data_IF_283851882480
#
_entry.id   IF_283851882480
#
_cell.length_a   1.000
_cell.length_b   1.000
_cell.length_c   1.000
_cell.angle_alpha   90.00
_cell.angle_beta   90.00
_cell.angle_gamma   90.00
#
_symmetry.space_group_name_H-M   'P 1'
#
loop_
_entity.id
_entity.type
_entity.pdbx_description
1 polymer ?
#
# COMPACT_ATOMS: atom_id res chain seq x y z
N UNK A 1 16.44 -21.36 59.17
CA UNK A 1 16.16 -20.44 59.42
C UNK A 1 14.64 -20.70 58.71
N UNK A 2 13.53 -20.08 59.80
CA UNK A 2 12.28 -20.04 59.20
C UNK A 2 11.78 -18.98 59.62
N UNK A 3 10.42 -18.87 58.66
CA UNK A 3 9.41 -18.16 58.98
C UNK A 3 9.61 -16.41 58.66
N UNK A 4 8.40 -16.30 57.28
CA UNK A 4 7.59 -16.36 57.46
C UNK A 4 7.05 -15.84 55.98
N UNK A 5 6.23 -16.28 55.65
CA UNK A 5 5.65 -16.12 54.10
C UNK A 5 4.30 -16.67 54.02
N UNK A 6 3.12 -15.91 55.07
CA UNK A 6 1.87 -16.04 55.41
C UNK A 6 1.11 -15.18 55.28
N UNK A 7 0.48 -13.92 54.54
CA UNK A 7 -0.59 -13.41 55.11
C UNK A 7 -0.39 -12.62 53.23
N UNK A 8 -0.66 -12.71 51.65
CA UNK A 8 -1.19 -11.96 50.86
C UNK A 8 -2.68 -12.15 50.35
N UNK A 9 -3.55 -14.22 50.88
CA UNK A 9 -4.16 -14.08 49.75
C UNK A 9 -5.96 -13.32 50.48
N UNK A 10 -5.93 -12.44 51.55
CA UNK A 10 -7.31 -11.89 51.56
C UNK A 10 -7.67 -10.59 50.74
N UNK A 11 -6.51 -10.06 50.05
CA UNK A 11 -6.79 -8.56 49.35
C UNK A 11 -7.50 -9.10 47.60
N UNK A 12 -7.46 -10.25 47.59
CA UNK A 12 -8.39 -11.03 45.93
C UNK A 12 -9.95 -10.97 46.11
N UNK A 13 -10.61 -11.10 47.69
CA UNK A 13 -11.59 -11.81 47.45
C UNK A 13 -12.80 -10.47 47.73
N UNK A 14 -12.05 -9.35 48.80
CA UNK A 14 -12.64 -8.18 48.56
C UNK A 14 -12.74 -7.03 47.27
N UNK A 15 -11.93 -7.82 46.16
CA UNK A 15 -12.00 -7.03 44.62
C UNK A 15 -12.95 -7.70 43.81
N UNK A 16 -13.26 -8.95 43.90
CA UNK A 16 -14.51 -9.69 43.47
C UNK A 16 -15.83 -9.03 43.73
N UNK A 17 -15.83 -9.11 44.63
CA UNK A 17 -17.44 -8.55 45.29
C UNK A 17 -17.60 -6.85 44.87
N UNK A 18 -16.71 -6.58 44.94
CA UNK A 18 -16.53 -4.45 44.50
C UNK A 18 -17.43 -5.13 43.23
N UNK A 19 -16.48 -5.68 42.62
CA UNK A 19 -16.86 -5.59 41.06
C UNK A 19 -18.22 -6.08 40.65
N UNK A 20 -18.65 -6.95 41.26
CA UNK A 20 -19.75 -7.83 41.15
C UNK A 20 -21.08 -6.46 41.77
N UNK A 21 -20.58 -5.76 42.73
CA UNK A 21 -22.01 -5.37 43.04
C UNK A 21 -22.17 -3.55 42.40
N UNK A 22 -20.98 -3.39 41.83
CA UNK A 22 -20.71 -2.23 40.76
C UNK A 22 -21.93 -2.74 39.90
N UNK A 23 -21.24 -4.03 38.74
CA UNK A 23 -21.85 -4.61 38.00
C UNK A 23 -23.24 -4.66 38.09
N UNK A 24 -24.00 -5.15 39.31
CA UNK A 24 -25.39 -5.41 39.43
C UNK A 24 -25.90 -4.29 39.01
N UNK A 25 -25.56 -2.88 40.03
CA UNK A 25 -25.89 -1.31 39.77
C UNK A 25 -25.84 -1.06 38.61
N UNK A 26 -24.77 -1.18 37.82
CA UNK A 26 -25.05 -0.89 36.55
C UNK A 26 -26.36 -1.49 35.87
N UNK A 27 -26.49 -2.58 35.84
CA UNK A 27 -27.55 -3.66 34.76
C UNK A 27 -28.95 -3.11 35.48
N UNK A 28 -28.85 -2.86 37.15
CA UNK A 28 -30.29 -1.96 37.54
C UNK A 28 -30.62 -0.81 36.66
N UNK A 29 -29.65 0.04 36.68
CA UNK A 29 -29.86 1.04 35.86
C UNK A 29 -30.23 1.29 34.84
N UNK A 30 -29.52 0.20 33.91
CA UNK A 30 -30.15 0.25 32.57
C UNK A 30 -31.39 -1.01 32.27
N UNK A 31 -32.07 -1.31 33.25
CA UNK A 31 -33.10 -2.02 33.46
C UNK A 31 -34.22 -0.84 33.25
N UNK A 32 -33.92 -0.12 34.59
CA UNK A 32 -34.86 1.43 34.61
C UNK A 32 -35.00 2.05 33.36
N UNK A 33 -34.06 2.13 32.78
CA UNK A 33 -33.70 3.13 31.84
C UNK A 33 -34.06 2.51 30.52
N UNK A 34 -34.49 1.13 29.99
CA UNK A 34 -34.89 0.64 28.97
C UNK A 34 -36.37 0.75 29.76
N UNK A 35 -36.64 0.56 30.86
CA UNK A 35 -38.04 0.67 31.22
C UNK A 35 -38.81 2.36 31.16
N UNK A 36 -38.17 3.14 31.52
CA UNK A 36 -38.60 4.53 30.94
C UNK A 36 -38.75 4.46 29.55
N UNK A 37 -37.87 4.17 28.47
CA UNK A 37 -38.12 4.70 27.52
C UNK A 37 -39.29 3.94 26.79
N UNK A 38 -39.36 2.37 27.23
CA UNK A 38 -40.70 1.62 26.82
C UNK A 38 -41.96 2.00 27.18
N UNK A 39 -42.25 3.57 28.47
CA UNK A 39 -43.16 3.55 28.45
C UNK A 39 -43.13 5.26 28.03
N UNK A 40 -42.57 5.45 27.38
CA UNK A 40 -42.34 6.69 27.05
C UNK A 40 -43.33 7.25 26.45
N UNK A 41 -44.18 6.76 26.16
CA UNK A 41 -45.71 7.52 25.36
C UNK A 41 -46.56 7.76 26.43
N UNK A 42 -46.27 7.15 27.43
CA UNK A 42 -47.28 7.37 28.99
C UNK A 42 -47.13 8.65 29.54
N UNK A 43 -46.40 9.40 28.99
CA UNK A 43 -45.76 10.31 29.98
C UNK A 43 -46.40 11.49 29.54
N UNK A 44 -46.38 12.60 30.55
CA UNK A 44 -46.72 13.89 30.21
C UNK A 44 -45.58 14.34 28.39
N UNK A 45 -46.67 15.49 27.84
CA UNK A 45 -45.52 15.54 26.68
C UNK A 45 -44.40 16.73 27.58
N UNK A 46 -44.41 17.20 28.32
CA UNK A 46 -43.47 17.94 28.97
C UNK A 46 -42.12 16.85 28.58
N UNK A 47 -42.39 15.96 29.85
CA UNK A 47 -41.46 14.29 29.88
C UNK A 47 -41.04 13.85 29.06
N UNK A 48 -42.29 13.97 27.88
CA UNK A 48 -41.47 13.39 26.71
C UNK A 48 -40.87 13.67 25.69
N UNK A 49 -41.03 14.84 25.51
CA UNK A 49 -39.86 15.88 25.27
C UNK A 49 -38.41 15.63 25.39
N UNK A 50 -38.81 16.06 26.66
CA UNK A 50 -37.15 15.83 27.87
C UNK A 50 -36.36 14.87 27.59
N UNK A 51 -37.15 13.61 27.90
CA UNK A 51 -36.78 12.39 27.51
C UNK A 51 -36.24 12.32 26.20
N UNK A 52 -36.73 12.72 25.24
CA UNK A 52 -36.38 12.93 23.49
C UNK A 52 -34.79 13.45 23.50
N UNK A 53 -34.64 14.77 24.04
CA UNK A 53 -33.77 15.83 23.81
C UNK A 53 -32.83 15.37 24.57
N UNK A 54 -32.39 14.27 25.68
CA UNK A 54 -31.61 13.86 26.99
C UNK A 54 -31.08 12.25 25.93
N UNK A 55 -32.23 11.76 24.71
CA UNK A 55 -31.63 10.45 23.91
C UNK A 55 -31.20 11.24 23.30
N UNK A 56 -31.33 12.14 22.28
CA UNK A 56 -30.60 12.42 21.27
C UNK A 56 -28.85 13.09 21.53
N UNK A 57 -29.00 13.49 22.64
CA UNK A 57 -27.51 13.89 23.54
C UNK A 57 -26.64 12.67 24.02
N UNK A 58 -27.64 12.34 24.40
CA UNK A 58 -26.41 10.66 24.59
C UNK A 58 -26.11 9.95 23.47
N UNK A 59 -27.11 9.72 22.57
CA UNK A 59 -26.78 9.25 21.13
C UNK A 59 -25.66 10.00 20.38
N UNK A 60 -25.58 11.22 20.63
CA UNK A 60 -25.16 11.96 19.83
C UNK A 60 -23.22 12.07 20.52
N UNK A 61 -23.35 12.31 21.96
CA UNK A 61 -21.87 11.60 22.62
C UNK A 61 -21.22 10.37 22.31
N UNK A 62 -22.21 9.68 22.47
CA UNK A 62 -21.82 8.20 22.10
C UNK A 62 -21.54 7.77 20.96
N UNK A 63 -22.17 8.39 19.63
CA UNK A 63 -21.20 8.32 18.66
C UNK A 63 -20.20 9.18 18.40
N UNK A 64 -20.11 10.33 19.36
CA UNK A 64 -18.71 10.52 19.31
C UNK A 64 -17.51 10.21 19.74
N UNK A 65 -18.02 8.94 20.96
CA UNK A 65 -16.84 8.31 21.85
C UNK A 65 -16.07 7.47 20.91
N UNK A 66 -17.41 6.83 20.18
CA UNK A 66 -17.27 5.65 18.96
C UNK A 66 -16.29 6.41 18.19
N UNK A 67 -16.41 7.36 17.83
CA UNK A 67 -15.88 7.64 16.62
C UNK A 67 -14.35 8.27 17.14
N UNK A 68 -14.24 8.71 17.75
CA UNK A 68 -12.97 8.89 18.98
C UNK A 68 -12.41 7.84 18.96
N UNK A 69 -13.05 6.55 19.67
CA UNK A 69 -12.12 5.28 19.55
C UNK A 69 -11.52 4.60 18.56
N UNK A 70 -12.14 4.65 17.49
CA UNK A 70 -11.80 4.39 15.83
C UNK A 70 -10.80 5.14 15.50
N UNK A 71 -10.41 6.53 16.08
CA UNK A 71 -9.74 7.39 15.36
C UNK A 71 -8.21 7.55 16.00
N UNK A 72 -8.42 7.14 17.59
CA UNK A 72 -7.36 6.77 18.38
C UNK A 72 -6.26 6.49 17.53
N UNK A 73 -4.97 7.21 17.83
CA UNK A 73 -3.78 6.61 17.04
C UNK A 73 -3.03 7.19 17.92
N UNK A 74 -2.78 8.27 18.99
CA UNK A 74 -1.84 8.48 19.62
C UNK A 74 -1.14 7.47 20.47
N UNK A 75 0.14 7.55 21.03
CA UNK A 75 0.76 7.18 21.98
C UNK A 75 1.17 7.71 23.11
N UNK A 76 0.40 7.29 24.48
CA UNK A 76 -0.04 8.17 25.64
C UNK A 76 1.75 7.06 26.17
N UNK A 77 2.57 7.64 26.91
CA UNK A 77 3.64 7.00 27.53
C UNK A 77 4.06 5.51 26.49
N UNK A 78 4.07 5.57 25.33
CA UNK A 78 4.63 4.38 24.77
C UNK A 78 3.31 3.32 24.80
N UNK A 79 2.28 3.32 25.04
CA UNK A 79 1.15 2.89 25.38
C UNK A 79 0.32 3.32 23.98
N UNK A 80 -0.23 2.20 23.12
CA UNK A 80 -0.68 2.46 22.01
C UNK A 80 -2.40 2.64 22.51
N UNK A 81 -2.71 3.40 22.69
CA UNK A 81 -4.26 3.43 22.91
C UNK A 81 -5.46 3.36 21.90
N UNK A 82 -4.80 3.17 20.23
CA UNK A 82 -5.57 2.83 19.33
C UNK A 82 -6.29 1.72 19.74
N UNK A 83 -7.28 1.52 18.07
CA UNK A 83 -7.40 0.02 18.32
C UNK A 83 -6.80 -1.24 17.90
N UNK A 84 -6.70 -1.75 18.67
CA UNK A 84 -5.66 -3.08 19.07
C UNK A 84 -6.61 -4.43 19.00
N UNK A 85 -6.21 -4.72 18.66
CA UNK A 85 -6.65 -6.25 17.58
C UNK A 85 -6.20 -7.43 19.02
N UNK A 86 -5.50 -6.98 19.74
CA UNK A 86 -5.20 -8.07 21.08
C UNK A 86 -6.02 -7.64 21.96
N UNK A 87 -6.68 -6.43 21.91
CA UNK A 87 -8.12 -6.38 23.23
C UNK A 87 -9.37 -6.46 22.82
N UNK A 88 -9.79 -5.65 21.49
CA UNK A 88 -10.75 -5.73 21.06
C UNK A 88 -11.10 -6.62 19.86
N UNK A 89 -12.22 -7.35 20.17
CA UNK A 89 -12.75 -8.09 19.21
C UNK A 89 -13.73 -8.01 17.89
N UNK A 90 -13.85 -8.27 16.78
CA UNK A 90 -14.21 -7.94 15.83
C UNK A 90 -15.80 -7.92 15.91
N UNK A 91 -16.39 -8.73 16.62
CA UNK A 91 -17.76 -8.83 17.45
C UNK A 91 -17.98 -7.50 17.80
N UNK A 92 -17.24 -7.07 18.67
CA UNK A 92 -17.94 -5.56 19.38
C UNK A 92 -17.22 -4.25 18.64
N UNK A 93 -16.33 -4.38 17.79
CA UNK A 93 -15.90 -3.21 16.63
C UNK A 93 -17.39 -3.20 16.06
N UNK A 94 -17.67 -4.82 14.78
CA UNK A 94 -18.57 -4.62 14.27
C UNK A 94 -20.11 -3.98 14.65
N UNK A 95 -20.25 -4.64 15.91
CA UNK A 95 -21.68 -4.51 16.99
C UNK A 95 -22.07 -2.74 17.73
N UNK A 96 -20.68 -2.22 17.15
CA UNK A 96 -20.90 -0.75 17.59
C UNK A 96 -20.82 -0.23 16.33
N UNK A 97 -20.05 -0.51 15.44
CA UNK A 97 -20.25 0.46 13.88
C UNK A 97 -21.31 0.44 13.74
N UNK A 98 -22.15 -1.06 13.58
CA UNK A 98 -23.52 -1.20 13.24
C UNK A 98 -24.61 -0.16 14.08
N UNK A 99 -24.42 0.13 14.69
CA UNK A 99 -25.22 0.98 15.70
C UNK A 99 -25.48 2.39 15.12
N UNK A 100 -24.23 2.89 14.66
CA UNK A 100 -23.83 4.18 14.08
C UNK A 100 -22.54 4.00 12.45
N UNK A 101 -23.49 3.54 11.71
CA UNK A 101 -22.75 3.77 10.70
C UNK A 101 -21.63 4.59 9.45
N UNK A 102 -22.89 5.52 10.27
CA UNK A 102 -21.99 7.19 9.63
C UNK A 102 -20.54 7.41 10.29
N UNK A 103 -19.60 6.82 11.16
CA UNK A 103 -19.01 6.96 11.67
C UNK A 103 -18.01 6.38 10.65
N UNK A 104 -18.19 5.85 10.00
CA UNK A 104 -16.90 5.27 9.12
C UNK A 104 -16.67 5.96 7.47
N UNK A 105 -17.58 7.07 7.55
CA UNK A 105 -17.72 8.09 6.72
C UNK A 105 -17.38 9.69 7.03
N UNK A 106 -17.06 9.89 8.20
CA UNK A 106 -16.97 11.25 8.92
C UNK A 106 -15.41 11.18 9.07
N UNK A 107 -14.98 12.30 8.51
CA UNK A 107 -13.61 13.03 8.20
C UNK A 107 -13.24 13.29 9.67
N UNK A 108 -12.48 12.92 10.15
CA UNK A 108 -11.23 13.50 11.17
C UNK A 108 -11.00 15.06 11.07
N UNK A 109 -11.90 15.60 11.37
CA UNK A 109 -11.85 17.02 11.70
C UNK A 109 -10.39 17.32 12.99
N UNK A 110 -9.93 17.67 12.78
CA UNK A 110 -8.64 18.06 13.20
C UNK A 110 -8.82 19.24 14.37
N UNK A 111 -8.91 18.71 15.88
CA UNK A 111 -8.91 20.15 16.40
C UNK A 111 -7.94 21.21 16.35
N UNK A 112 -8.34 22.41 15.99
CA UNK A 112 -7.72 23.81 15.51
C UNK A 112 -6.18 23.81 16.74
N UNK A 113 -5.59 23.52 16.09
CA UNK A 113 -4.68 23.81 16.98
C UNK A 113 -3.73 24.58 16.40
N UNK A 114 -3.85 26.13 16.81
CA UNK A 114 -2.95 27.15 16.46
C UNK A 114 -1.55 26.89 16.37
N UNK A 115 -0.65 26.94 15.28
CA UNK A 115 0.60 26.80 15.50
C UNK A 115 0.83 28.38 15.35
N UNK A 116 1.97 28.72 15.79
CA UNK A 116 2.63 29.86 15.66
C UNK A 116 3.47 30.37 14.47
N UNK A 117 2.87 31.08 13.49
CA UNK A 117 3.94 31.38 12.53
C UNK A 117 5.11 32.44 12.63
N UNK A 118 6.15 32.14 12.77
CA UNK A 118 7.12 32.84 13.37
C UNK A 118 7.49 34.12 12.18
N UNK A 119 7.41 33.99 10.76
CA UNK A 119 7.35 34.70 9.66
C UNK A 119 6.44 35.83 9.78
N UNK A 120 5.10 34.86 9.95
CA UNK A 120 4.04 35.79 9.57
C UNK A 120 3.32 36.86 10.92
N UNK A 121 3.96 36.12 12.31
CA UNK A 121 3.99 36.67 13.51
C UNK A 121 2.29 36.19 13.86
N UNK A 122 1.99 35.22 13.29
CA UNK A 122 0.49 35.21 13.85
C UNK A 122 0.45 33.50 14.01
N UNK A 123 -0.81 33.61 14.56
CA UNK A 123 -1.39 32.21 14.42
C UNK A 123 -2.03 31.13 13.43
N UNK A 124 -1.49 30.39 12.78
CA UNK A 124 -1.99 29.93 11.67
C UNK A 124 -2.69 28.34 11.82
N UNK A 125 -3.95 28.38 11.45
CA UNK A 125 -4.62 26.57 11.62
C UNK A 125 -3.85 25.77 10.69
N UNK A 126 -3.18 25.37 10.95
CA UNK A 126 -2.13 23.53 10.11
C UNK A 126 -3.95 23.08 9.47
N UNK A 127 -4.12 23.32 8.46
CA UNK A 127 -4.67 22.17 7.55
C UNK A 127 -4.01 21.02 7.79
N UNK A 128 -4.96 20.62 8.91
CA UNK A 128 -4.10 19.08 9.73
C UNK A 128 -5.38 17.63 8.44
N UNK A 129 -5.07 16.86 8.56
CA UNK A 129 -4.97 15.74 7.55
C UNK A 129 -6.61 15.07 7.74
N UNK A 130 -7.50 15.39 6.43
CA UNK A 130 -8.92 14.70 6.53
C UNK A 130 -8.73 13.60 6.49
N UNK A 131 -8.03 12.79 7.61
CA UNK A 131 -8.42 11.52 7.31
C UNK A 131 -9.91 10.72 7.61
N UNK A 132 -10.34 9.65 7.01
CA UNK A 132 -11.04 8.52 7.50
C UNK A 132 -10.82 7.48 8.64
N UNK A 133 -11.59 7.26 9.23
CA UNK A 133 -11.07 6.10 10.39
C UNK A 133 -10.25 4.89 10.01
N UNK A 134 -10.89 4.62 8.40
CA UNK A 134 -10.03 3.25 7.77
C UNK A 134 -8.44 3.59 7.79
N UNK A 135 -8.06 5.13 7.34
CA UNK A 135 -6.40 5.31 7.39
C UNK A 135 -6.23 4.77 8.80
N UNK A 136 -6.51 5.52 9.53
CA UNK A 136 -5.67 5.16 10.97
C UNK A 136 -5.48 4.00 11.64
N UNK A 137 -6.34 2.85 10.94
CA UNK A 137 -6.26 1.62 11.35
C UNK A 137 -4.74 1.03 10.38
N UNK A 138 -4.40 1.75 8.91
CA UNK A 138 -3.15 1.30 8.69
C UNK A 138 -1.35 2.04 9.19
N UNK A 139 -2.17 3.21 9.34
CA UNK A 139 -0.81 4.44 9.43
C UNK A 139 -0.99 5.03 10.61
N UNK A 140 -0.06 5.53 11.30
CA UNK A 140 -0.40 6.36 12.25
C UNK A 140 0.90 7.53 11.85
N UNK A 141 0.33 8.82 12.42
CA UNK A 141 0.94 10.07 11.74
C UNK A 141 2.08 10.68 12.56
N UNK A 142 2.06 10.07 13.94
CA UNK A 142 2.46 10.63 14.76
C UNK A 142 4.05 9.91 14.85
N UNK A 143 4.60 9.39 14.60
CA UNK A 143 5.48 8.50 14.23
C UNK A 143 6.11 7.54 13.09
N UNK A 144 5.25 7.88 12.02
CA UNK A 144 5.93 6.97 10.71
C UNK A 144 5.32 5.94 11.40
N UNK A 145 4.50 5.63 12.15
CA UNK A 145 4.55 4.09 12.40
C UNK A 145 3.27 3.43 11.55
N UNK A 146 3.26 2.31 10.90
CA UNK A 146 2.19 1.42 10.38
C UNK A 146 1.34 0.66 11.47
N UNK A 147 0.10 1.12 11.86
CA UNK A 147 -1.07 0.52 12.82
C UNK A 147 -1.58 -1.25 12.54
N UNK A 148 0.22 -2.24 12.76
CA UNK A 148 -0.44 -3.45 12.49
C UNK A 148 -1.51 -4.01 13.38
N UNK A 149 -1.45 -3.49 14.75
CA UNK A 149 -2.61 -3.98 15.28
C UNK A 149 -4.30 -3.45 15.12
N UNK A 150 -4.37 -2.65 14.72
CA UNK A 150 -5.50 -1.85 13.72
C UNK A 150 -5.51 -2.39 12.38
N UNK A 151 -4.81 -2.81 11.64
CA UNK A 151 -4.72 -3.57 10.05
C UNK A 151 -5.68 -4.78 9.80
N UNK A 152 -5.73 -5.30 10.51
CA UNK A 152 -7.04 -6.48 10.68
C UNK A 152 -8.66 -5.88 10.80
N UNK A 153 -8.62 -4.89 11.03
CA UNK A 153 -9.95 -4.69 11.24
C UNK A 153 -10.10 -3.94 9.93
N UNK A 154 -9.74 -3.50 9.01
CA UNK A 154 -9.42 -2.75 7.50
C UNK A 154 -10.43 -3.85 7.07
N UNK A 155 -10.35 -5.09 6.98
CA UNK A 155 -11.63 -5.60 6.33
C UNK A 155 -13.23 -6.08 6.67
N UNK A 156 -13.27 -5.67 8.37
CA UNK A 156 -14.31 -5.31 8.65
C UNK A 156 -14.85 -3.89 8.35
N UNK A 157 -13.77 -3.01 7.98
CA UNK A 157 -14.50 -1.32 8.15
C UNK A 157 -14.74 -1.34 6.54
N UNK A 158 -14.09 -2.22 5.30
CA UNK A 158 -14.88 -2.33 4.18
C UNK A 158 -16.06 -2.72 3.80
N UNK A 159 -16.11 -3.83 4.40
CA UNK A 159 -17.29 -5.03 4.43
C UNK A 159 -18.57 -4.23 4.93
N UNK A 160 -18.62 -3.18 6.34
CA UNK A 160 -19.86 -2.56 6.50
C UNK A 160 -19.57 -1.59 5.77
N UNK A 161 -18.88 -0.97 5.91
CA UNK A 161 -18.58 0.50 4.51
C UNK A 161 -20.03 0.32 3.16
N UNK A 162 -19.50 -0.76 2.83
CA UNK A 162 -19.96 -1.05 1.61
C UNK A 162 -21.18 -1.77 1.93
N UNK A 163 -21.84 -2.45 3.36
CA UNK A 163 -22.61 -2.93 3.61
C UNK A 163 -24.06 -1.95 3.71
N UNK A 164 -23.43 -0.49 4.45
CA UNK A 164 -24.20 0.66 4.58
C UNK A 164 -24.07 2.15 3.43
N UNK A 165 -23.80 1.61 2.45
CA UNK A 165 -23.53 2.39 1.34
C UNK A 165 -22.76 3.42 1.67
N UNK A 166 -22.29 3.32 2.80
CA UNK A 166 -21.18 4.48 2.66
C UNK A 166 -20.11 5.60 2.24
N UNK A 167 -19.87 4.79 1.00
CA UNK A 167 -19.03 5.45 -0.16
C UNK A 167 -19.71 4.78 -1.37
N UNK A 168 -18.85 5.62 -2.66
CA UNK A 168 -19.43 5.07 -3.95
C UNK A 168 -18.70 3.75 -3.97
N UNK A 169 -19.63 3.24 -5.02
CA UNK A 169 -18.80 1.64 -5.60
C UNK A 169 -16.85 1.92 -5.51
N UNK A 170 -17.04 2.82 -6.33
CA UNK A 170 -15.36 3.18 -7.18
C UNK A 170 -14.68 3.67 -6.03
N UNK A 171 -14.91 3.73 -4.53
CA UNK A 171 -14.19 4.02 -3.41
C UNK A 171 -14.14 2.77 -2.71
N UNK A 172 -14.73 1.45 -2.92
CA UNK A 172 -14.57 -0.10 -2.54
C UNK A 172 -14.39 0.22 -0.88
N UNK A 173 -15.45 0.98 -0.55
CA UNK A 173 -15.74 0.92 1.11
C UNK A 173 -14.45 1.85 1.82
N UNK A 174 -14.86 2.92 0.84
CA UNK A 174 -13.23 3.92 1.24
C UNK A 174 -11.94 3.38 1.32
N UNK A 175 -12.06 2.16 0.82
CA UNK A 175 -9.79 1.72 0.79
C UNK A 175 -9.40 2.86 -0.59
N UNK A 176 -10.04 3.49 -1.37
CA UNK A 176 -9.55 4.60 -2.49
C UNK A 176 -9.49 6.14 -2.25
N UNK A 177 -10.55 5.76 -0.64
CA UNK A 177 -10.48 7.74 -0.45
C UNK A 177 -8.87 7.92 0.01
N UNK A 178 -8.71 9.07 -0.59
CA UNK A 178 -7.37 9.71 -0.21
C UNK A 178 -7.31 10.57 0.70
N UNK A 179 -6.27 10.50 1.60
CA UNK A 179 -6.03 12.00 2.53
C UNK A 179 -5.17 12.73 2.05
N UNK A 180 -4.96 13.77 2.63
CA UNK A 180 -4.11 15.14 2.14
C UNK A 180 -3.02 14.57 1.67
N UNK A 181 -2.05 14.17 1.75
CA UNK A 181 -0.75 13.45 0.61
C UNK A 181 -1.05 12.96 -0.06
N UNK A 182 -2.92 12.35 -0.46
CA UNK A 182 -2.90 12.06 -2.05
C UNK A 182 -2.55 10.55 -1.76
N UNK A 183 -2.82 9.76 -0.51
CA UNK A 183 -2.67 8.50 -0.37
C UNK A 183 -4.12 7.94 -0.54
N UNK A 184 -3.70 6.56 -0.30
CA UNK A 184 -5.20 5.75 0.43
C UNK A 184 -4.55 4.57 0.82
N UNK A 185 -5.64 3.80 1.51
CA UNK A 185 -5.50 2.96 2.48
C UNK A 185 -4.48 1.98 1.82
N UNK A 186 -4.92 1.29 0.19
CA UNK A 186 -3.84 0.33 -0.54
C UNK A 186 -2.76 1.15 -0.01
N UNK A 187 -1.86 2.48 -1.10
CA UNK A 187 -0.82 3.15 -0.27
C UNK A 187 -0.26 2.73 0.92
N UNK A 188 -1.00 2.54 2.34
CA UNK A 188 -0.36 2.53 3.57
C UNK A 188 -0.60 1.06 3.71
N UNK A 189 -1.08 0.20 3.02
CA UNK A 189 -0.88 -1.06 3.62
C UNK A 189 0.47 -1.53 2.63
N UNK A 190 1.24 -0.59 1.83
CA UNK A 190 2.42 -1.38 1.29
C UNK A 190 3.74 -0.41 1.94
N UNK A 191 4.00 0.69 3.08
CA UNK A 191 4.34 1.53 3.86
C UNK A 191 5.34 0.52 4.74
N UNK A 192 6.29 0.96 5.31
CA UNK A 192 6.95 0.17 6.54
C UNK A 192 7.02 1.09 7.65
N UNK A 193 6.98 0.89 8.87
CA UNK A 193 7.43 1.43 9.93
C UNK A 193 8.96 2.06 9.75
N UNK A 194 9.14 2.83 10.63
CA UNK A 194 10.47 3.68 10.92
C UNK A 194 11.63 2.43 11.46
N UNK A 195 13.03 2.60 10.83
CA UNK A 195 13.72 1.40 11.69
C UNK A 195 14.08 1.70 12.84
N UNK A 196 13.88 2.95 13.43
CA UNK A 196 13.68 3.15 15.31
C UNK A 196 13.53 1.54 15.62
N UNK A 197 12.05 1.61 15.39
CA UNK A 197 11.33 0.42 16.14
C UNK A 197 11.92 -1.38 16.10
N UNK A 198 12.75 -1.25 14.98
CA UNK A 198 13.61 -2.11 14.67
C UNK A 198 13.71 -3.42 13.59
N UNK A 199 13.72 -4.17 13.67
CA UNK A 199 13.30 -5.62 12.60
C UNK A 199 12.25 -6.17 12.71
N UNK A 200 12.12 -6.86 14.03
CA UNK A 200 11.08 -7.52 14.19
C UNK A 200 10.10 -6.91 14.63
N UNK A 201 9.50 -5.83 14.67
CA UNK A 201 8.42 -5.23 14.30
C UNK A 201 7.71 -4.91 13.00
N UNK A 202 8.87 -4.68 12.38
CA UNK A 202 8.73 -4.44 10.52
C UNK A 202 8.38 -5.57 10.15
N UNK A 203 8.67 -7.04 10.43
CA UNK A 203 8.69 -8.10 9.99
C UNK A 203 6.85 -8.60 10.38
N UNK A 204 6.66 -8.20 11.61
CA UNK A 204 5.02 -8.54 11.79
C UNK A 204 3.77 -7.71 11.42
N UNK A 205 4.55 -6.10 10.80
CA UNK A 205 3.92 -5.58 9.92
C UNK A 205 3.61 -5.76 8.56
N UNK A 206 5.05 -6.10 8.25
CA UNK A 206 4.68 -7.41 6.87
C UNK A 206 4.02 -8.20 6.51
N UNK A 207 4.20 -9.20 7.41
CA UNK A 207 3.08 -10.70 7.95
C UNK A 207 1.45 -10.20 7.82
N UNK A 208 1.24 -8.87 8.49
CA UNK A 208 0.10 -8.88 8.90
C UNK A 208 -0.53 -7.89 7.62
N UNK A 209 0.15 -7.23 6.82
CA UNK A 209 -0.25 -6.17 5.94
C UNK A 209 -0.11 -7.36 4.95
N UNK A 210 0.53 -8.16 4.84
CA UNK A 210 0.22 -8.99 3.45
C UNK A 210 -0.78 -9.75 3.93
N UNK A 211 -1.33 -10.09 4.80
CA UNK A 211 -2.52 -10.83 4.94
C UNK A 211 -3.87 -10.48 5.08
N UNK A 212 -4.17 -9.01 5.24
CA UNK A 212 -5.17 -7.45 4.77
C UNK A 212 -4.74 -7.78 3.42
N UNK A 213 -3.98 -7.48 2.69
CA UNK A 213 -3.70 -7.37 0.95
C UNK A 213 -4.41 -8.81 0.06
N UNK A 214 -4.06 -10.13 1.02
CA UNK A 214 -4.51 -11.15 0.44
C UNK A 214 -5.95 -11.25 0.41
N UNK A 215 -6.20 -10.82 1.41
CA UNK A 215 -7.92 -11.16 1.89
C UNK A 215 -8.63 -9.89 1.11
N UNK A 216 -8.32 -8.61 0.71
CA UNK A 216 -8.63 -7.89 0.24
C UNK A 216 -8.49 -8.18 -1.30
N UNK A 217 -7.59 -9.08 -2.09
CA UNK A 217 -7.17 -9.82 -3.10
C UNK A 217 -8.57 -10.68 -3.11
N UNK A 218 -9.19 -11.59 -2.41
CA UNK A 218 -10.00 -12.61 -2.46
C UNK A 218 -11.06 -11.99 -2.31
N UNK A 219 -11.76 -11.08 -1.84
CA UNK A 219 -13.03 -10.38 -1.86
C UNK A 219 -12.91 -9.77 -2.87
N UNK A 220 -12.07 -9.30 -4.24
CA UNK A 220 -12.27 -8.30 -5.66
C UNK A 220 -12.11 -7.20 -5.12
N UNK A 221 -11.26 -6.51 -3.89
CA UNK A 221 -11.36 -4.98 -3.54
C UNK A 221 -9.81 -4.54 -4.13
N UNK A 222 -8.93 -5.88 -3.87
CA UNK A 222 -7.87 -4.98 -4.38
C UNK A 222 -7.95 -6.00 -5.63
N UNK A 223 -7.50 -4.99 -6.85
CA UNK A 223 -7.56 -5.15 -8.43
C UNK A 223 -6.00 -5.76 -8.75
N UNK A 224 -5.73 -5.77 -9.67
CA UNK A 224 -4.37 -6.10 -10.07
C UNK A 224 -3.73 -4.57 -10.85
N UNK A 225 -4.91 -3.86 -10.95
CA UNK A 225 -4.49 -2.63 -11.95
C UNK A 225 -4.08 -1.84 -10.85
N UNK A 226 -4.83 -1.66 -9.75
CA UNK A 226 -4.87 -0.46 -8.59
C UNK A 226 -3.13 -1.00 -8.37
N UNK A 227 -2.19 -1.84 -8.57
CA UNK A 227 -1.07 -2.16 -7.88
C UNK A 227 -0.16 -1.02 -8.92
N UNK A 228 -0.60 -1.14 -10.24
CA UNK A 228 -0.14 0.06 -11.31
C UNK A 228 -0.41 1.57 -10.70
N UNK A 229 -2.04 1.63 -11.11
CA UNK A 229 -2.40 2.65 -10.73
C UNK A 229 -2.29 3.73 -9.43
N UNK A 230 -1.93 2.91 -8.53
CA UNK A 230 -1.28 4.04 -6.84
C UNK A 230 0.16 3.06 -7.00
N UNK A 231 1.00 2.87 -7.62
CA UNK A 231 2.37 2.56 -8.05
C UNK A 231 2.72 1.93 -6.73
N UNK A 232 2.24 1.02 -6.12
CA UNK A 232 2.30 0.33 -4.67
C UNK A 232 3.29 -0.54 -4.07
N UNK A 233 4.39 -1.22 -5.61
CA UNK A 233 5.15 -1.77 -5.82
C UNK A 233 6.61 -0.35 -5.77
N UNK A 234 6.09 0.62 -6.36
CA UNK A 234 7.46 1.44 -6.34
C UNK A 234 7.66 2.28 -4.89
N UNK A 235 6.45 2.36 -4.35
CA UNK A 235 6.24 2.86 -2.85
C UNK A 235 6.41 2.03 -1.82
N UNK A 236 6.84 0.73 -2.36
CA UNK A 236 7.29 -0.50 -1.39
C UNK A 236 8.52 -0.34 -1.52
N UNK A 237 8.97 -0.56 -2.59
CA UNK A 237 10.58 -0.39 -2.65
C UNK A 237 11.09 1.14 -2.51
N UNK A 238 11.03 1.94 -2.15
CA UNK A 238 11.12 3.20 -1.50
C UNK A 238 11.48 3.82 0.01
N UNK A 239 10.67 2.21 0.68
CA UNK A 239 10.59 2.19 2.09
C UNK A 239 12.43 2.11 3.05
N UNK A 240 12.52 2.63 3.41
CA UNK A 240 13.30 2.09 4.64
C UNK A 240 13.94 0.62 4.40
N UNK A 241 12.72 -0.30 5.44
CA UNK A 241 12.72 -1.22 6.12
C UNK A 241 12.07 -1.79 4.48
N UNK A 242 12.67 -2.68 3.77
CA UNK A 242 12.05 -3.34 2.26
C UNK A 242 11.27 -4.76 2.64
N UNK A 243 9.75 -4.82 2.84
CA UNK A 243 8.76 -5.55 3.31
C UNK A 243 8.92 -6.80 1.97
N UNK A 244 9.80 -7.66 1.93
CA UNK A 244 9.83 -8.89 1.07
C UNK A 244 8.86 -9.39 1.03
N UNK A 245 7.92 -10.35 1.67
CA UNK A 245 6.77 -11.08 1.75
C UNK A 245 5.79 -10.00 0.87
N UNK A 246 5.78 -8.86 1.35
CA UNK A 246 4.84 -8.05 0.52
C UNK A 246 5.04 -7.69 -1.15
N UNK A 247 6.56 -7.56 -1.31
CA UNK A 247 7.14 -7.58 -2.49
C UNK A 247 6.66 -8.43 -3.21
N UNK A 248 6.72 -10.06 -2.98
CA UNK A 248 7.17 -10.28 -3.66
C UNK A 248 5.53 -10.96 -4.20
N UNK A 249 4.41 -11.05 -3.64
CA UNK A 249 3.28 -10.85 -3.99
C UNK A 249 2.80 -10.07 -4.70
N UNK A 250 3.18 -8.62 -4.67
CA UNK A 250 2.33 -7.91 -5.74
C UNK A 250 2.90 -8.72 -6.91
N UNK A 251 4.40 -8.42 -6.95
CA UNK A 251 4.82 -8.98 -8.18
C UNK A 251 4.43 -10.48 -8.83
N UNK A 252 3.98 -11.30 -8.04
CA UNK A 252 3.70 -12.31 -8.60
C UNK A 252 2.72 -12.34 -9.11
N UNK A 253 1.71 -11.07 -8.62
CA UNK A 253 0.27 -10.70 -9.10
C UNK A 253 0.35 -9.87 -10.13
N UNK A 254 0.68 -8.88 -10.18
CA UNK A 254 1.08 -8.00 -11.26
C UNK A 254 2.71 -7.32 -11.76
N UNK A 255 3.20 -8.43 -12.38
CA UNK A 255 4.92 -8.24 -12.97
C UNK A 255 5.01 -6.99 -13.59
N UNK A 256 4.02 -6.91 -14.57
CA UNK A 256 3.81 -5.54 -15.20
C UNK A 256 4.14 -4.31 -14.71
N UNK A 257 4.41 -4.29 -13.11
CA UNK A 257 5.00 -3.45 -12.02
C UNK A 257 6.29 -3.62 -12.03
N UNK A 258 6.94 -3.75 -12.70
CA UNK A 258 8.61 -3.58 -12.66
C UNK A 258 8.92 -2.85 -13.77
N UNK A 259 8.33 -2.84 -14.94
CA UNK A 259 9.02 -2.16 -15.69
C UNK A 259 8.26 -0.78 -16.35
N UNK A 260 6.96 -0.41 -15.55
CA UNK A 260 6.16 0.76 -15.76
C UNK A 260 6.58 1.53 -14.19
N UNK A 261 6.99 2.70 -14.46
CA UNK A 261 6.60 3.77 -13.81
C UNK A 261 5.64 4.70 -13.79
N UNK A 262 4.84 5.39 -13.02
CA UNK A 262 3.89 6.39 -12.59
C UNK A 262 4.97 7.78 -12.56
N UNK A 263 5.83 7.77 -11.65
CA UNK A 263 6.11 8.99 -11.26
C UNK A 263 7.55 8.93 -11.50
N UNK A 264 8.16 10.23 -11.98
CA UNK A 264 9.18 10.77 -12.87
C UNK A 264 10.47 9.13 -13.29
N UNK A 265 9.57 8.29 -13.80
CA UNK A 265 9.93 7.25 -14.84
C UNK A 265 10.78 6.46 -13.47
N UNK A 266 10.54 6.80 -12.62
CA UNK A 266 11.45 5.48 -11.49
C UNK A 266 11.00 4.31 -11.59
N UNK A 267 11.52 3.27 -12.01
CA UNK A 267 11.09 2.03 -11.66
C UNK A 267 11.78 0.84 -10.22
N UNK A 268 10.58 0.41 -9.84
CA UNK A 268 11.12 -0.49 -8.47
C UNK A 268 12.68 -0.21 -8.24
N UNK A 269 13.20 -1.32 -9.28
CA UNK A 269 14.84 -0.79 -9.17
C UNK A 269 15.80 0.25 -9.27
N UNK A 270 15.16 1.15 -9.53
CA UNK A 270 15.77 2.58 -8.59
C UNK A 270 15.90 2.98 -7.44
N UNK A 271 14.48 2.48 -6.52
CA UNK A 271 13.95 3.06 -4.92
C UNK A 271 14.36 2.25 -4.51
N UNK A 272 15.34 0.59 -4.83
CA UNK A 272 15.28 -0.25 -3.74
C UNK A 272 16.95 0.12 -3.11
N UNK A 273 17.76 0.74 -3.61
CA UNK A 273 18.91 1.45 -2.74
C UNK A 273 19.27 3.06 -2.69
N UNK A 274 17.89 3.62 -2.39
CA UNK A 274 18.02 5.64 -2.32
C UNK A 274 18.25 5.77 -0.57
N UNK A 275 17.89 5.25 0.36
CA UNK A 275 17.88 5.90 2.06
C UNK A 275 18.74 4.95 2.92
N UNK A 276 19.27 3.55 2.31
CA UNK A 276 19.86 2.67 3.56
C UNK A 276 21.56 2.82 3.09
N UNK A 277 21.99 3.14 4.59
CA UNK A 277 23.17 3.20 4.82
C UNK A 277 24.08 2.10 4.94
N UNK A 278 23.26 1.05 5.74
CA UNK A 278 23.69 -0.59 5.52
C UNK A 278 24.02 -1.14 4.15
N UNK A 279 24.94 -1.20 4.05
CA UNK A 279 25.89 -1.50 2.33
C UNK A 279 24.99 -2.97 2.13
N UNK A 280 25.12 -3.71 3.05
CA UNK A 280 24.44 -5.36 2.83
C UNK A 280 23.14 -5.71 2.55
N UNK A 281 22.17 -4.79 3.42
CA UNK A 281 20.57 -4.60 3.17
C UNK A 281 20.45 -4.02 1.52
N UNK A 282 20.76 -3.19 1.05
CA UNK A 282 20.70 -2.32 -0.18
C UNK A 282 21.44 -3.76 -1.59
N UNK A 283 21.98 -4.24 -1.22
CA UNK A 283 22.76 -5.24 -2.33
C UNK A 283 21.72 -6.43 -2.13
N UNK A 284 20.76 -7.24 -1.03
CA UNK A 284 20.03 -8.19 -1.15
C UNK A 284 18.93 -7.62 -1.94
N UNK A 285 18.43 -6.07 -1.64
CA UNK A 285 16.89 -6.03 -2.00
C UNK A 285 17.01 -5.80 -3.57
N UNK A 286 18.57 -5.05 -4.08
CA UNK A 286 18.71 -4.65 -5.65
C UNK A 286 18.66 -6.43 -6.30
N UNK A 287 19.13 -7.57 -5.65
CA UNK A 287 19.47 -8.70 -6.32
C UNK A 287 18.00 -9.24 -5.93
N UNK A 288 17.43 -8.69 -5.18
CA UNK A 288 15.79 -9.78 -5.28
C UNK A 288 15.15 -8.95 -6.22
N UNK A 289 15.07 -7.51 -6.25
CA UNK A 289 13.94 -6.81 -7.24
C UNK A 289 14.11 -7.25 -8.59
N UNK A 290 15.94 -7.31 -8.88
CA UNK A 290 16.62 -7.64 -10.36
C UNK A 290 16.22 -8.99 -10.79
N UNK A 291 16.16 -9.78 -9.60
CA UNK A 291 15.79 -10.94 -10.19
C UNK A 291 14.41 -11.56 -10.57
N UNK A 292 13.58 -10.72 -9.79
CA UNK A 292 11.86 -10.81 -10.11
C UNK A 292 12.36 -10.41 -11.29
N UNK A 293 13.15 -9.39 -11.89
CA UNK A 293 13.11 -8.51 -13.09
C UNK A 293 13.52 -9.43 -14.61
N UNK A 294 14.40 -10.24 -13.71
CA UNK A 294 14.79 -11.51 -15.24
C UNK A 294 13.93 -12.61 -14.95
N UNK A 295 13.40 -12.81 -14.17
CA UNK A 295 12.58 -13.95 -13.80
C UNK A 295 11.08 -14.08 -14.70
N UNK A 296 10.59 -12.61 -14.66
CA UNK A 296 9.31 -12.38 -15.08
C UNK A 296 9.42 -11.83 -16.39
N UNK A 297 10.96 -11.14 -16.78
CA UNK A 297 10.90 -10.61 -18.05
C UNK A 297 12.38 -11.22 -18.91
N UNK A 298 12.21 -12.53 -18.44
CA UNK A 298 13.52 -13.25 -19.16
C UNK A 298 14.20 -12.61 -21.08
N UNK A 299 15.37 -12.81 -20.82
CA UNK A 299 16.01 -12.07 -22.44
C UNK A 299 15.94 -10.71 -22.02
N UNK A 300 15.84 -9.92 -23.19
CA UNK A 300 16.05 -8.91 -23.42
C UNK A 300 15.41 -7.59 -22.21
N UNK A 301 14.25 -7.90 -22.34
CA UNK A 301 13.84 -7.12 -20.51
C UNK A 301 14.49 -7.03 -19.76
N UNK A 302 14.21 -7.76 -19.48
CA UNK A 302 14.79 -7.82 -17.54
C UNK A 302 16.47 -7.17 -17.61
N UNK A 303 17.29 -7.38 -18.83
CA UNK A 303 18.63 -6.56 -18.48
C UNK A 303 18.40 -5.61 -18.94
N UNK A 304 17.75 -5.11 -19.72
CA UNK A 304 17.40 -3.62 -19.94
C UNK A 304 16.83 -2.88 -18.64
N UNK A 305 16.08 -3.23 -17.78
CA UNK A 305 15.74 -2.75 -16.52
C UNK A 305 16.90 -2.62 -15.99
N UNK A 306 18.07 -3.13 -15.88
CA UNK A 306 19.07 -2.01 -15.20
C UNK A 306 19.62 -0.90 -15.84
N UNK A 307 19.45 -0.52 -17.00
CA UNK A 307 19.97 0.69 -17.35
C UNK A 307 18.99 1.55 -18.24
N UNK A 308 17.39 1.41 -17.58
CA UNK A 308 16.88 2.10 -17.78
C UNK A 308 16.95 3.52 -17.42
N UNK A 309 16.79 4.96 -17.79
CA UNK A 309 16.85 5.68 -17.58
C UNK A 309 15.67 6.69 -17.15
N UNK A 310 15.88 7.00 -16.03
CA UNK A 310 14.37 7.71 -14.95
C UNK A 310 14.49 9.28 -15.73
N UNK A 311 13.36 10.07 -15.42
CA UNK A 311 13.60 11.42 -16.00
C UNK A 311 14.39 12.12 -15.88
N UNK A 312 15.44 11.89 -14.62
CA UNK A 312 16.71 12.57 -14.27
C UNK A 312 17.60 12.05 -15.37
N UNK A 313 17.83 10.63 -15.93
CA UNK A 313 18.60 10.12 -16.81
C UNK A 313 19.77 9.18 -16.12
N UNK A 314 19.33 9.13 -15.10
CA UNK A 314 20.30 8.25 -14.17
C UNK A 314 19.14 6.75 -14.34
N UNK A 315 20.32 5.87 -14.10
CA UNK A 315 19.65 4.06 -14.13
C UNK A 315 20.05 3.53 -12.75
N UNK A 316 19.29 2.86 -12.62
CA UNK A 316 19.40 1.40 -11.90
C UNK A 316 20.98 1.11 -11.40
N UNK A 317 21.85 0.87 -12.37
CA UNK A 317 22.64 0.63 -12.24
C UNK A 317 23.63 1.62 -11.36
N UNK A 318 23.64 2.44 -12.09
CA UNK A 318 24.39 3.67 -11.51
C UNK A 318 24.07 4.09 -9.72
N UNK A 319 22.64 4.20 -9.86
CA UNK A 319 22.28 4.39 -8.15
C UNK A 319 23.15 3.10 -7.27
N UNK A 320 22.93 1.83 -7.82
CA UNK A 320 23.61 0.62 -7.42
C UNK A 320 24.73 0.51 -7.10
N UNK A 321 25.90 1.23 -8.13
CA UNK A 321 27.11 1.21 -8.12
C UNK A 321 27.45 2.70 -7.24
N UNK A 322 26.64 3.36 -7.30
CA UNK A 322 26.93 4.46 -6.01
C UNK A 322 26.52 4.42 -4.68
N UNK A 323 25.54 3.49 -4.64
CA UNK A 323 25.57 2.88 -2.90
C UNK A 323 26.69 1.68 -2.50
N UNK A 324 25.96 1.10 -3.01
CA UNK A 324 27.10 -0.53 -2.74
C UNK A 324 28.61 -0.04 -3.44
N UNK A 325 28.53 0.16 -4.46
CA UNK A 325 29.69 0.03 -5.27
C UNK A 325 30.11 -1.00 -6.44
N UNK A 326 30.82 -1.04 -7.54
CA UNK A 326 30.79 -1.23 -8.37
C UNK A 326 31.03 -2.68 -8.20
N UNK A 327 31.90 -3.28 -7.72
CA UNK A 327 32.37 -4.77 -7.39
C UNK A 327 31.05 -5.78 -6.74
N UNK A 328 30.38 -5.01 -5.92
CA UNK A 328 29.66 -5.86 -5.42
C UNK A 328 28.06 -5.65 -6.05
N UNK A 329 28.03 -4.32 -6.53
CA UNK A 329 26.39 -4.40 -7.62
C UNK A 329 26.67 -5.30 -8.54
N UNK A 330 27.75 -5.45 -9.24
CA UNK A 330 28.48 -6.42 -10.62
C UNK A 330 28.76 -8.14 -10.29
N UNK A 331 28.76 -8.32 -9.05
CA UNK A 331 28.76 -9.50 -8.34
C UNK A 331 27.03 -10.15 -8.21
N UNK A 332 26.43 -9.07 -7.18
CA UNK A 332 24.95 -9.58 -7.55
C UNK A 332 24.33 -9.56 -8.83
N UNK A 333 24.61 -8.81 -10.04
CA UNK A 333 24.17 -8.82 -11.23
C UNK A 333 24.38 -10.13 -11.73
N UNK A 334 25.91 -10.44 -11.51
CA UNK A 334 26.59 -12.02 -12.31
C UNK A 334 25.59 -13.05 -11.56
N UNK A 335 25.68 -13.26 -10.41
CA UNK A 335 25.12 -13.94 -9.52
C UNK A 335 24.04 -14.40 -9.70
N UNK A 336 22.82 -13.44 -9.88
CA UNK A 336 21.66 -13.82 -10.39
C UNK A 336 21.01 -14.13 -12.22
N UNK A 337 22.02 -13.68 -12.72
CA UNK A 337 22.13 -13.82 -14.45
C UNK A 337 22.40 -15.59 -14.32
N UNK A 338 23.15 -15.86 -13.53
CA UNK A 338 24.01 -17.14 -13.62
C UNK A 338 22.37 -18.40 -13.05
N UNK A 339 21.98 -17.71 -11.74
CA UNK A 339 21.10 -18.40 -11.08
C UNK A 339 19.70 -18.53 -11.96
N UNK A 340 19.23 -17.82 -13.01
CA UNK A 340 18.15 -17.86 -13.95
C UNK A 340 17.99 -18.83 -14.75
N UNK A 341 17.08 -19.82 -14.21
CA UNK A 341 16.56 -20.73 -15.02
C UNK A 341 16.07 -20.96 -15.98
N UNK A 342 15.19 -19.48 -16.16
CA UNK A 342 14.38 -19.34 -17.80
C UNK A 342 15.16 -19.37 -19.16
N UNK A 343 16.73 -20.48 -19.12
CA UNK A 343 16.74 -20.29 -20.75
C UNK A 343 18.17 -19.58 -20.40
N UNK A 344 19.47 -19.62 -21.76
CA UNK A 344 19.97 -19.18 -22.27
C UNK A 344 18.92 -17.38 -22.81
N UNK A 345 19.69 -16.49 -22.15
CA UNK A 345 18.74 -15.38 -23.15
C UNK A 345 19.61 -14.83 -24.85
N UNK A 346 18.49 -14.20 -25.71
CA UNK A 346 19.20 -13.84 -26.66
C UNK A 346 20.00 -12.82 -27.03
N UNK A 347 21.07 -12.65 -26.53
CA UNK A 347 22.38 -11.87 -26.58
C UNK A 347 21.78 -10.50 -27.58
N UNK A 348 21.80 -11.67 -29.03
CA UNK A 348 21.99 -10.36 -30.22
C UNK A 348 20.35 -9.54 -30.12
N UNK A 349 19.54 -9.99 -29.47
CA UNK A 349 17.80 -9.55 -29.16
C UNK A 349 18.37 -8.48 -28.33
N UNK A 350 18.93 -8.72 -27.45
CA UNK A 350 19.30 -7.78 -26.07
C UNK A 350 19.67 -6.47 -26.58
N UNK A 351 21.06 -6.87 -27.58
CA UNK A 351 21.91 -6.01 -27.87
C UNK A 351 21.20 -4.80 -29.07
N UNK A 352 20.67 -5.47 -30.15
CA UNK A 352 19.75 -4.83 -30.78
C UNK A 352 18.46 -3.52 -30.39
N UNK A 353 18.02 -4.44 -29.33
CA UNK A 353 16.79 -3.40 -28.26
C UNK A 353 17.62 -2.37 -27.38
N UNK A 354 18.44 -2.55 -26.72
CA UNK A 354 19.10 -1.81 -25.95
C UNK A 354 20.03 -0.57 -27.14
N UNK A 355 20.32 -0.83 -28.12
CA UNK A 355 20.70 -0.04 -29.09
C UNK A 355 19.75 1.03 -29.49
N UNK A 356 17.88 0.20 -29.85
CA UNK A 356 17.40 1.39 -30.51
C UNK A 356 16.61 2.12 -29.41
N UNK A 357 16.15 1.40 -28.25
CA UNK A 357 15.67 2.31 -27.14
C UNK A 357 16.07 3.42 -26.60
N UNK A 358 15.76 4.54 -27.11
CA UNK A 358 16.31 6.06 -26.71
C UNK A 358 16.01 5.59 -24.72
N UNK A 359 15.55 5.04 -24.36
CA UNK A 359 14.99 5.06 -22.44
C UNK A 359 16.25 3.85 -22.19
N UNK A 360 16.78 3.41 -22.62
CA UNK A 360 18.24 2.37 -22.28
C UNK A 360 19.24 3.25 -22.59
N UNK A 361 20.36 3.10 -21.55
CA UNK A 361 21.58 3.73 -21.37
C UNK A 361 22.38 3.10 -22.16
N UNK A 362 23.52 3.86 -22.73
CA UNK A 362 24.61 3.40 -24.02
C UNK A 362 25.47 2.11 -22.95
N UNK A 363 25.25 2.00 -21.68
CA UNK A 363 26.41 1.08 -20.84
C UNK A 363 25.71 -0.72 -20.88
N UNK A 364 24.35 -0.38 -21.24
CA UNK A 364 23.96 -2.05 -21.41
C UNK A 364 24.43 -2.49 -22.80
N UNK A 365 24.53 -1.22 -24.05
CA UNK A 365 24.94 -2.01 -25.15
C UNK A 365 27.01 -2.38 -24.83
N UNK A 366 27.44 -1.70 -24.27
CA UNK A 366 28.88 -2.03 -23.16
C UNK A 366 28.63 -3.18 -22.93
N UNK A 367 28.00 -3.40 -21.80
CA UNK A 367 28.10 -4.55 -21.00
C UNK A 367 27.61 -5.74 -21.84
N UNK A 368 26.69 -5.74 -22.41
CA UNK A 368 26.35 -6.87 -23.13
C UNK A 368 27.25 -7.43 -24.26
N UNK A 369 28.57 -6.73 -24.99
CA UNK A 369 29.24 -6.74 -25.86
C UNK A 369 30.34 -7.01 -25.08
N UNK A 370 30.86 -6.79 -23.68
CA UNK A 370 31.92 -7.55 -22.83
C UNK A 370 31.21 -8.68 -21.80
N UNK A 371 30.06 -9.13 -22.15
CA UNK A 371 29.87 -11.18 -21.76
C UNK A 371 30.00 -11.72 -23.07
N UNK A 372 29.52 -11.05 -24.11
CA UNK A 372 29.79 -11.79 -25.42
C UNK A 372 30.01 -11.39 -26.52
N UNK A 373 31.68 -10.72 -26.45
CA UNK A 373 32.16 -10.84 -27.95
C UNK A 373 32.33 -11.14 -28.64
N UNK A 374 31.76 -11.99 -29.36
CA UNK A 374 31.53 -13.09 -30.48
C UNK A 374 29.91 -12.20 -31.16
N UNK A 375 29.25 -11.62 -30.29
CA UNK A 375 27.68 -11.36 -30.25
C UNK A 375 27.32 -10.67 -32.05
N UNK A 376 28.57 -9.63 -32.03
CA UNK A 376 29.05 -9.11 -33.57
C UNK A 376 29.08 -10.01 -34.47
N UNK A 377 29.69 -10.82 -34.21
CA UNK A 377 30.33 -11.97 -35.37
C UNK A 377 29.15 -12.82 -35.29
N UNK A 378 28.28 -13.37 -34.61
CA UNK A 378 26.83 -14.25 -34.67
C UNK A 378 26.32 -13.21 -35.61
N UNK A 379 26.04 -11.95 -35.52
CA UNK A 379 24.44 -10.97 -35.91
C UNK A 379 25.03 -10.58 -37.40
N UNK A 380 26.58 -10.54 -37.60
CA UNK A 380 26.68 -9.99 -39.08
C UNK A 380 26.76 -11.66 -39.77
N UNK A 381 26.96 -12.81 -39.12
CA UNK A 381 26.77 -14.15 -39.80
C UNK A 381 25.46 -14.67 -40.35
N UNK A 382 24.69 -14.36 -39.34
CA UNK A 382 23.28 -14.61 -39.40
C UNK A 382 22.43 -13.82 -40.86
N UNK A 383 22.97 -12.23 -40.56
CA UNK A 383 22.19 -11.59 -42.28
C UNK A 383 23.01 -11.88 -43.33
N UNK A 384 23.72 -12.56 -43.46
CA UNK A 384 24.75 -13.17 -44.52
C UNK A 384 23.78 -14.54 -44.98
N UNK A 385 23.30 -15.07 -44.22
CA UNK A 385 22.65 -16.53 -44.44
C UNK A 385 21.22 -16.48 -45.10
N UNK A 386 20.45 -14.82 -44.75
CA UNK A 386 19.40 -15.18 -45.24
C UNK A 386 19.16 -14.26 -46.81
N UNK A 387 20.64 -14.04 -47.14
CA UNK A 387 20.21 -13.53 -48.50
C UNK A 387 20.36 -14.13 -50.08
N UNK A 388 20.37 -15.53 -49.25
CA UNK A 388 20.98 -16.98 -50.08
C UNK A 388 20.09 -17.63 -50.78
N UNK A 389 18.18 -17.08 -50.45
CA UNK A 389 17.33 -17.97 -50.75
C UNK A 389 16.22 -17.14 -51.78
N UNK A 390 16.73 -16.61 -52.22
CA UNK A 390 15.80 -15.49 -53.60
C UNK A 390 16.12 -15.57 -55.14
N UNK A 391 17.12 -16.48 -55.08
CA UNK A 391 17.31 -16.87 -56.62
C UNK A 391 16.59 -18.19 -57.31
N UNK A 392 15.17 -18.05 -56.62
CA UNK A 392 14.32 -18.85 -57.56
C UNK A 392 13.81 -18.17 -58.47
N UNK A 393 14.04 -18.57 -60.30
CA UNK A 393 13.18 -17.69 -60.87
C UNK A 393 11.43 -17.45 -60.99
N UNK A 394 11.41 -16.46 -61.02
CA UNK A 394 10.11 -15.96 -61.29
C UNK A 394 9.51 -16.78 -62.24
N UNK A 395 8.05 -17.32 -61.68
CA UNK A 395 6.97 -17.53 -63.29
C UNK A 395 6.02 -16.95 -62.87
N UNK A 396 5.90 -16.18 -63.43
CA UNK A 396 4.58 -15.11 -63.92
C UNK A 396 3.00 -16.49 -63.83
N UNK A 397 2.33 -16.18 -62.74
CA UNK A 397 1.00 -15.60 -63.10
C UNK A 397 0.08 -14.93 -62.25
N UNK A 398 0.06 -13.82 -62.75
CA UNK A 398 -1.12 -12.69 -63.62
C UNK A 398 -2.16 -12.90 -62.59
N UNK A 399 -2.25 -12.57 -61.34
CA UNK A 399 -3.77 -12.92 -60.75
C UNK A 399 -4.24 -11.12 -60.17
N UNK A 400 -5.01 -10.39 -61.24
CA UNK A 400 -5.97 -9.10 -60.72
C UNK A 400 -6.73 -9.54 -59.46
N UNK A 401 -6.66 -8.80 -58.27
CA UNK A 401 -7.83 -8.89 -57.42
C UNK A 401 -7.73 -7.49 -56.57
N UNK A 402 -8.79 -6.36 -57.28
CA UNK A 402 -8.72 -5.25 -56.73
C UNK A 402 -9.94 -5.21 -55.15
N UNK A 403 -9.32 -5.00 -54.54
CA UNK A 403 -9.68 -4.85 -52.92
C UNK A 403 -9.37 -3.80 -51.90
N UNK A 404 -10.20 -2.75 -52.14
CA UNK A 404 -10.80 -1.43 -52.29
C UNK A 404 -11.15 -1.49 -50.52
N UNK A 405 -10.13 -0.96 -49.54
CA UNK A 405 -10.61 -0.61 -48.09
C UNK A 405 -10.38 0.55 -47.54
N UNK A 406 -11.60 0.99 -47.11
CA UNK A 406 -11.84 2.79 -46.56
C UNK A 406 -11.76 2.49 -45.13
N UNK A 407 -11.41 3.63 -44.87
CA UNK A 407 -11.84 4.17 -43.50
C UNK A 407 -12.28 3.45 -42.07
N UNK A 408 -11.23 4.00 -41.09
CA UNK A 408 -12.62 4.58 -40.25
C UNK A 408 -10.91 5.25 -39.12
N UNK A 409 -10.27 6.14 -38.79
CA UNK A 409 -9.68 7.06 -37.54
C UNK A 409 -11.02 7.37 -36.41
N UNK A 410 -11.82 6.28 -35.62
CA UNK A 410 -12.16 7.46 -34.51
C UNK A 410 -11.07 7.17 -33.46
N UNK A 411 -10.66 9.17 -33.62
CA UNK A 411 -10.25 9.08 -32.53
C UNK A 411 -11.71 9.89 -31.47
N UNK A 412 -11.22 8.67 -29.92
CA UNK A 412 -12.67 9.28 -28.77
C UNK A 412 -11.14 10.32 -28.27
N UNK A 413 -11.90 11.51 -27.76
CA UNK A 413 -11.27 12.65 -26.95
C UNK A 413 -12.51 12.59 -25.87
N UNK A 414 -12.07 12.33 -24.83
CA UNK A 414 -12.56 12.40 -23.66
C UNK A 414 -12.36 13.30 -23.19
N UNK A 415 -13.71 14.44 -23.02
CA UNK A 415 -13.26 15.27 -22.32
C UNK A 415 -14.14 15.51 -20.76
N UNK A 416 -13.36 15.20 -19.80
CA UNK A 416 -13.95 15.08 -18.18
C UNK A 416 -14.50 16.97 -18.19
N UNK A 417 -15.74 17.52 -17.89
CA UNK A 417 -16.26 18.42 -17.88
C UNK A 417 -16.71 18.54 -15.90
N UNK A 418 -15.55 19.08 -15.06
CA UNK A 418 -16.04 19.08 -13.93
C UNK A 418 -17.02 20.11 -13.83
N UNK A 419 -18.18 20.15 -13.09
CA UNK A 419 -19.27 21.16 -12.82
C UNK A 419 -18.67 21.56 -11.61
N UNK A 420 -18.26 22.48 -11.28
CA UNK A 420 -18.45 23.29 -9.57
C UNK A 420 -20.06 23.75 -9.70
N UNK A 421 -20.48 23.28 -8.50
CA UNK A 421 -21.99 23.51 -7.83
C UNK A 421 -21.54 24.97 -6.75
N UNK A 422 -22.26 25.99 -6.90
CA UNK A 422 -22.19 26.94 -5.75
C UNK A 422 -23.48 26.67 -4.80
#
# INVERSE_FOLDING_TARGET
MDNNDTSDDDDDERSQASIEREQAAADERCAKLITVLQRKREFSKRTRNKTDALVEEFLHHLEDDIYAMLCESEYQDNVFTGLDSDQATETEIETTIRFFPNVLSRKIEPAPEPMWDEEEDEWVELDRDLLYPIHVLSYNDSNFCCNYKGAPFILLFVRLAIEFDQFTEELRGGLLCEDNDGDNVLQHLVLSSNLSLGRDHNRIVDETFLKVLIQLRRMGLLKKEDIRTYDLLNRLCLQDYFAEDRFRFLVEWDPTALREAKFFRCLPLHNCNKHNTANHTAVERFRLVFEYGIRYYPKKIGISLLFKKDSYGITPFQIACSNVGYDDTMKAIEDSLRNNTAGPYNVVDALITAAIDEHVHLDCVYFLLRREPDVLVKLLSSSTASLTLTDSPINDINSNSNSNSNRNSKKRKCKGKRKRGS
#
